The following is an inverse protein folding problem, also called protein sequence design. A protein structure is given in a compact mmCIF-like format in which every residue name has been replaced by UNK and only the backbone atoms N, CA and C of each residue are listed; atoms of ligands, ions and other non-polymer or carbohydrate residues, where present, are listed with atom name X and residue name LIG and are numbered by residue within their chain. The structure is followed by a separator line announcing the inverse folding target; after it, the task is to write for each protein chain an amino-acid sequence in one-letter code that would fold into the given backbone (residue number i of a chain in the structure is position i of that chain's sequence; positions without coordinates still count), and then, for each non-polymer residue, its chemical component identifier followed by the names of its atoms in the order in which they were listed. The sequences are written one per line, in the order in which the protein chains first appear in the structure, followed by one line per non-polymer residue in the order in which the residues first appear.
data_IF_673300461084
#
_entry.id   IF_673300461084
#
_cell.length_a   1.000
_cell.length_b   1.000
_cell.length_c   1.000
_cell.angle_alpha   90.00
_cell.angle_beta   90.00
_cell.angle_gamma   90.00
#
_symmetry.space_group_name_H-M   'P 1'
#
loop_
_entity.id
_entity.type
_entity.pdbx_description
1 polymer ?
#
# COMPACT_ATOMS: atom_id res chain seq x y z
N UNK A 1 -9.66 6.14 -14.43
CA UNK A 1 -10.31 5.11 -13.33
C UNK A 1 -11.90 4.99 -13.82
N UNK A 2 -12.33 6.36 -13.88
CA UNK A 2 -13.93 6.56 -13.69
C UNK A 2 -14.67 4.90 -14.87
N UNK A 3 -13.65 5.32 -16.26
CA UNK A 3 -14.13 4.32 -17.42
C UNK A 3 -14.10 3.24 -17.40
N UNK A 4 -12.73 2.42 -16.29
CA UNK A 4 -12.22 1.32 -15.98
C UNK A 4 -13.63 1.29 -15.16
N UNK A 5 -14.27 1.73 -13.87
CA UNK A 5 -15.12 1.30 -13.10
C UNK A 5 -16.08 0.94 -13.80
N UNK A 6 -16.81 1.83 -14.88
CA UNK A 6 -17.73 1.19 -15.17
C UNK A 6 -17.63 0.46 -15.96
N UNK A 7 -16.74 0.27 -16.61
CA UNK A 7 -16.36 -1.27 -17.82
C UNK A 7 -16.58 -2.67 -16.33
N UNK A 8 -16.01 -2.25 -15.38
CA UNK A 8 -15.67 -3.68 -14.84
C UNK A 8 -17.35 -4.02 -14.15
N UNK A 9 -17.81 -3.15 -13.82
CA UNK A 9 -19.31 -3.52 -13.33
C UNK A 9 -19.99 -3.77 -14.15
N UNK A 10 -19.51 -3.29 -15.74
CA UNK A 10 -20.71 -3.97 -16.45
C UNK A 10 -20.30 -5.62 -16.88
N UNK A 11 -18.91 -5.44 -17.03
CA UNK A 11 -18.01 -7.10 -16.76
C UNK A 11 -18.56 -7.76 -15.63
N UNK A 12 -18.91 -7.41 -14.27
CA UNK A 12 -19.55 -8.25 -13.06
C UNK A 12 -20.90 -8.44 -13.57
N UNK A 13 -21.52 -7.57 -14.10
CA UNK A 13 -23.21 -7.80 -13.82
C UNK A 13 -23.26 -8.81 -15.26
N UNK A 14 -22.51 -8.75 -16.57
CA UNK A 14 -22.39 -9.90 -17.26
C UNK A 14 -22.22 -11.18 -16.52
N UNK A 15 -20.80 -11.37 -15.88
CA UNK A 15 -20.74 -12.79 -15.09
C UNK A 15 -21.29 -13.17 -14.40
N UNK A 16 -22.22 -12.22 -14.06
CA UNK A 16 -23.56 -12.59 -12.93
C UNK A 16 -24.78 -13.16 -13.89
N UNK A 17 -24.89 -12.96 -15.32
CA UNK A 17 -25.99 -13.78 -15.91
C UNK A 17 -25.79 -14.58 -16.57
N UNK A 18 -24.29 -14.78 -17.12
CA UNK A 18 -23.81 -15.72 -17.52
C UNK A 18 -23.10 -17.35 -16.73
N UNK A 19 -23.27 -16.97 -15.34
CA UNK A 19 -23.41 -17.86 -14.21
C UNK A 19 -25.05 -18.16 -14.32
N UNK A 20 -25.84 -17.68 -13.91
CA UNK A 20 -27.37 -18.19 -13.84
C UNK A 20 -27.42 -18.92 -15.27
N UNK A 21 -27.23 -18.37 -16.39
CA UNK A 21 -27.52 -19.20 -17.62
C UNK A 21 -26.76 -20.22 -17.52
N UNK A 22 -25.98 -20.61 -16.94
CA UNK A 22 -24.83 -21.39 -16.95
C UNK A 22 -24.35 -21.90 -18.27
N UNK A 23 -24.07 -20.92 -18.76
CA UNK A 23 -22.79 -20.36 -19.99
C UNK A 23 -21.82 -20.51 -19.70
N UNK A 24 -21.10 -19.84 -18.86
CA UNK A 24 -19.69 -20.11 -18.23
C UNK A 24 -20.20 -21.21 -17.16
N UNK A 25 -18.72 -21.42 -16.34
CA UNK A 25 -18.85 -22.17 -15.22
C UNK A 25 -18.34 -21.43 -13.59
N UNK A 26 -18.65 -21.67 -12.65
CA UNK A 26 -18.16 -21.10 -11.38
C UNK A 26 -16.51 -20.83 -11.70
N UNK A 27 -15.26 -21.82 -12.15
CA UNK A 27 -14.44 -21.60 -12.54
C UNK A 27 -13.75 -20.42 -13.06
N UNK A 28 -14.57 -20.45 -14.59
CA UNK A 28 -14.54 -19.56 -15.35
C UNK A 28 -14.45 -18.26 -15.16
N UNK A 29 -16.00 -18.05 -14.27
CA UNK A 29 -16.05 -16.88 -13.53
C UNK A 29 -14.79 -16.18 -12.45
N UNK A 30 -14.64 -16.68 -11.50
CA UNK A 30 -13.41 -16.90 -10.62
C UNK A 30 -11.91 -16.54 -11.62
N UNK A 31 -12.09 -16.90 -12.35
CA UNK A 31 -10.63 -16.56 -13.27
C UNK A 31 -10.82 -15.17 -13.59
N UNK A 32 -11.99 -14.69 -14.54
CA UNK A 32 -12.45 -13.47 -14.76
C UNK A 32 -12.55 -12.52 -13.72
N UNK A 33 -13.08 -12.53 -12.60
CA UNK A 33 -12.71 -11.94 -11.41
C UNK A 33 -11.50 -11.88 -10.73
N UNK A 34 -10.61 -12.55 -11.00
CA UNK A 34 -9.19 -12.62 -10.89
C UNK A 34 -8.65 -11.37 -11.69
N UNK A 35 -9.02 -11.48 -13.11
CA UNK A 35 -8.28 -10.77 -14.29
C UNK A 35 -8.53 -9.29 -13.66
N UNK A 36 -9.75 -9.08 -13.40
CA UNK A 36 -10.63 -7.89 -13.50
C UNK A 36 -9.80 -7.42 -12.32
N UNK A 37 -9.45 -7.60 -11.56
CA UNK A 37 -8.79 -7.14 -9.93
C UNK A 37 -7.39 -7.07 -9.95
N UNK A 38 -6.65 -7.96 -11.21
CA UNK A 38 -5.40 -7.81 -11.63
C UNK A 38 -4.95 -6.76 -12.24
N UNK A 39 -6.34 -6.19 -13.30
CA UNK A 39 -6.15 -4.90 -13.89
C UNK A 39 -6.62 -3.78 -13.27
N UNK A 40 -7.44 -3.81 -11.58
CA UNK A 40 -7.17 -2.62 -11.09
C UNK A 40 -6.41 -2.37 -10.12
N UNK A 41 -5.46 -4.10 -9.86
CA UNK A 41 -4.14 -3.29 -8.91
C UNK A 41 -3.25 -2.60 -10.03
N UNK A 42 -3.06 -3.23 -11.40
CA UNK A 42 -2.01 -2.22 -11.95
C UNK A 42 -2.17 -0.93 -12.24
N UNK A 43 -3.88 -0.54 -12.65
CA UNK A 43 -3.83 1.34 -12.48
C UNK A 43 -4.30 1.86 -11.38
N UNK A 44 -4.16 0.83 -10.34
CA UNK A 44 -4.42 1.52 -8.81
C UNK A 44 -1.98 1.61 -8.61
N UNK A 45 -1.90 1.06 -9.28
CA UNK A 45 -0.19 0.90 -8.98
C UNK A 45 0.63 2.01 -10.29
N UNK A 46 -0.43 2.14 -11.09
CA UNK A 46 0.15 3.55 -12.26
C UNK A 46 -0.71 4.61 -11.53
N UNK A 47 -1.50 4.76 -10.32
CA UNK A 47 -2.32 5.95 -9.99
C UNK A 47 -0.99 6.42 -9.08
N UNK A 48 -0.58 5.05 -8.39
CA UNK A 48 0.56 5.45 -7.36
C UNK A 48 1.33 6.65 -7.77
N UNK A 49 2.20 6.17 -9.01
CA UNK A 49 3.54 6.51 -9.27
C UNK A 49 2.94 8.01 -9.38
N UNK A 50 2.09 8.18 -10.31
CA UNK A 50 1.62 9.62 -10.85
C UNK A 50 1.49 10.77 -9.48
N UNK A 51 0.62 10.15 -8.48
CA UNK A 51 0.58 10.58 -7.19
C UNK A 51 1.86 11.15 -6.77
N UNK A 52 2.84 10.60 -6.69
CA UNK A 52 4.61 10.30 -6.55
C UNK A 52 4.79 11.46 -7.14
N UNK A 53 4.94 11.93 -8.12
CA UNK A 53 5.46 12.68 -9.11
C UNK A 53 4.61 13.82 -9.04
N UNK A 54 3.05 14.15 -8.81
CA UNK A 54 2.69 14.88 -8.83
C UNK A 54 2.79 15.65 -7.19
N UNK A 55 3.40 14.61 -6.00
CA UNK A 55 3.31 15.44 -4.85
C UNK A 55 4.48 15.79 -4.13
N UNK A 56 5.61 14.74 -4.56
CA UNK A 56 7.33 15.43 -4.45
C UNK A 56 7.60 16.59 -4.65
N UNK A 57 8.29 17.14 -4.22
CA UNK A 57 8.57 18.45 -5.22
C UNK A 57 10.35 18.41 -5.61
N UNK A 58 10.93 16.96 -5.24
CA UNK A 58 12.40 16.41 -5.96
C UNK A 58 12.40 14.91 -6.35
N UNK A 59 13.38 14.59 -6.31
CA UNK A 59 13.49 13.26 -6.82
C UNK A 59 13.53 12.27 -5.50
N UNK A 60 13.91 13.01 -4.60
CA UNK A 60 14.14 12.28 -2.89
C UNK A 60 12.70 12.06 -2.23
N UNK A 61 11.56 13.31 -2.82
CA UNK A 61 10.32 12.81 -2.07
C UNK A 61 9.49 11.88 -3.25
N UNK A 62 9.52 12.43 -4.18
CA UNK A 62 8.99 11.37 -4.98
C UNK A 62 9.40 9.53 -5.16
N UNK A 63 10.57 9.77 -4.41
CA UNK A 63 11.42 7.86 -4.56
C UNK A 63 10.69 7.53 -2.82
N UNK A 64 10.77 8.41 -1.87
CA UNK A 64 10.14 8.13 -0.73
C UNK A 64 8.14 7.77 -0.41
N UNK A 65 7.75 8.62 -1.50
CA UNK A 65 6.56 8.40 -2.15
C UNK A 65 6.39 6.62 -2.70
N UNK A 66 6.84 6.57 -3.71
CA UNK A 66 7.18 5.25 -4.21
C UNK A 66 7.25 4.23 -3.61
N UNK A 67 8.08 4.20 -2.42
CA UNK A 67 9.02 3.19 -1.66
C UNK A 67 7.51 3.15 -0.61
N UNK A 68 7.10 3.82 -0.16
CA UNK A 68 6.16 3.50 0.86
C UNK A 68 4.52 3.20 0.18
N UNK A 69 4.53 3.18 -1.12
CA UNK A 69 3.63 2.65 -1.63
C UNK A 69 3.69 1.14 -1.99
N UNK A 70 4.87 0.90 -2.15
CA UNK A 70 5.53 -0.25 -2.71
C UNK A 70 5.55 -1.24 -1.58
N UNK A 71 6.25 -0.86 -0.39
CA UNK A 71 6.01 -1.48 0.74
C UNK A 71 4.61 -2.08 1.41
N UNK A 72 3.92 -1.02 1.50
CA UNK A 72 2.40 -1.28 1.69
C UNK A 72 1.61 -2.60 0.78
N UNK A 73 1.76 -2.60 -0.41
CA UNK A 73 1.51 -3.25 -1.41
C UNK A 73 2.68 -5.01 -1.06
N UNK A 74 3.78 -4.55 -0.83
CA UNK A 74 4.13 -6.12 -0.84
C UNK A 74 3.54 -6.84 0.94
N UNK A 75 3.38 -6.26 1.75
CA UNK A 75 3.06 -6.43 2.96
C UNK A 75 1.59 -7.06 3.27
N UNK A 76 1.04 -6.56 2.01
CA UNK A 76 -0.65 -7.62 2.25
C UNK A 76 -0.52 -8.53 2.24
N UNK A 77 -0.90 -9.21 3.12
CA UNK A 77 -1.65 -10.88 3.38
C UNK A 77 -3.22 -10.83 2.82
N UNK A 78 -2.66 -12.30 1.67
CA UNK A 78 -3.97 -13.03 1.04
C UNK A 78 -5.11 -13.09 1.80
N UNK A 79 -6.48 -12.23 1.11
CA UNK A 79 -7.25 -12.13 2.18
C UNK A 79 -8.44 -13.22 1.93
N UNK A 80 -8.62 -14.39 2.99
CA UNK A 80 -9.66 -15.49 2.84
C UNK A 80 -10.75 -14.79 1.95
N UNK A 81 -10.72 -15.51 0.60
CA UNK A 81 -11.47 -15.68 -0.05
C UNK A 81 -11.91 -16.74 -0.85
N UNK A 82 -12.90 -16.76 -1.86
CA UNK A 82 -13.40 -17.93 -2.43
C UNK A 82 -12.11 -17.98 -3.94
N UNK A 83 -11.87 -16.92 -4.10
CA UNK A 83 -10.51 -16.79 -5.35
C UNK A 83 -9.26 -17.27 -4.45
N UNK A 84 -9.02 -16.57 -2.94
CA UNK A 84 -7.77 -17.14 -2.66
C UNK A 84 -7.87 -18.71 -2.66
N UNK A 85 -8.54 -19.10 -2.30
CA UNK A 85 -8.88 -20.82 -2.18
C UNK A 85 -8.36 -21.32 -3.24
N UNK A 86 -9.24 -20.96 -4.23
CA UNK A 86 -8.63 -21.50 -5.93
C UNK A 86 -7.16 -20.77 -5.93
N UNK A 87 -6.65 -20.05 -5.58
CA UNK A 87 -5.47 -19.28 -6.05
C UNK A 87 -4.78 -19.17 -4.72
N UNK A 88 -3.94 -19.85 -4.12
CA UNK A 88 -3.61 -19.88 -3.11
C UNK A 88 -2.24 -18.51 -2.65
N UNK A 89 -1.71 -18.89 -4.22
CA UNK A 89 0.23 -17.84 -3.92
C UNK A 89 -0.77 -16.63 -4.90
N UNK A 90 -1.73 -16.36 -5.35
CA UNK A 90 -2.51 -15.11 -6.15
C UNK A 90 -2.30 -13.85 -4.74
N UNK A 91 -1.92 -12.84 -5.31
CA UNK A 91 -1.72 -11.93 -4.59
C UNK A 91 -2.11 -10.69 -5.62
N UNK A 92 -2.96 -9.24 -4.91
CA UNK A 92 -3.36 -8.41 -5.61
C UNK A 92 -3.46 -6.79 -4.78
N UNK A 93 -3.13 -5.69 -5.79
CA UNK A 93 -3.07 -4.40 -5.11
C UNK A 93 -4.45 -3.76 -5.02
N UNK A 94 -4.97 -3.69 -3.90
CA UNK A 94 -6.35 -3.24 -3.58
C UNK A 94 -6.32 -1.59 -3.15
N UNK A 95 -7.05 -0.93 -3.06
CA UNK A 95 -7.58 0.83 -2.65
C UNK A 95 -6.83 0.47 -1.03
N UNK A 96 -7.31 0.04 -0.30
CA UNK A 96 -6.93 -0.07 1.23
C UNK A 96 -5.37 -0.17 0.81
N UNK A 97 -4.70 -0.98 1.09
CA UNK A 97 -3.30 -0.74 0.08
C UNK A 97 -2.98 0.33 -0.02
N UNK A 98 -3.73 1.02 -1.34
CA UNK A 98 -3.35 2.21 -2.06
C UNK A 98 -3.52 3.19 -1.34
N UNK A 99 -4.51 3.21 -0.16
CA UNK A 99 -4.54 4.81 0.65
C UNK A 99 -4.16 4.39 1.73
N UNK A 100 -3.21 3.25 2.07
CA UNK A 100 -2.41 3.25 3.41
C UNK A 100 -1.41 3.98 2.96
N UNK A 101 -0.93 3.54 1.89
CA UNK A 101 0.69 3.45 1.19
C UNK A 101 0.81 5.33 1.07
N UNK A 102 -0.65 5.84 0.01
CA UNK A 102 -0.36 7.39 0.13
C UNK A 102 -0.70 7.95 1.56
N UNK A 103 -1.27 8.23 2.42
CA UNK A 103 -1.37 8.28 3.59
C UNK A 103 0.48 8.31 3.95
N UNK A 104 1.10 6.87 3.95
CA UNK A 104 2.37 6.94 4.59
C UNK A 104 3.44 7.57 3.97
N UNK A 105 3.14 7.49 2.64
CA UNK A 105 4.25 8.42 1.40
C UNK A 105 4.23 9.72 2.30
N UNK A 106 3.15 10.24 2.34
CA UNK A 106 2.92 11.43 2.27
C UNK A 106 3.18 12.15 3.88
N UNK A 107 3.01 11.21 5.21
CA UNK A 107 4.03 11.20 6.01
C UNK A 107 5.44 11.42 6.14
N UNK A 108 5.88 10.22 5.31
CA UNK A 108 7.34 10.07 5.15
C UNK A 108 8.00 11.73 4.87
N UNK A 109 7.04 11.92 3.80
CA UNK A 109 7.87 12.98 2.93
C UNK A 109 7.88 14.67 3.77
N UNK A 110 6.64 15.00 4.05
CA UNK A 110 6.29 15.43 5.70
C UNK A 110 7.60 16.22 6.83
N UNK A 111 7.46 14.71 7.30
CA UNK A 111 8.78 14.37 7.94
C UNK A 111 9.86 14.50 7.57
N UNK A 112 10.59 14.53 6.23
CA UNK A 112 11.86 14.68 5.84
C UNK A 112 11.93 16.36 5.62
N UNK A 113 10.75 16.93 5.22
CA UNK A 113 10.60 18.33 5.03
C UNK A 113 11.15 19.23 6.34
N UNK A 114 10.14 18.83 7.79
CA UNK A 114 10.13 18.73 8.51
C UNK A 114 11.71 18.90 9.24
N UNK A 115 12.52 17.51 9.39
CA UNK A 115 13.93 17.29 9.33
C UNK A 115 14.73 18.42 8.74
N UNK A 116 14.48 18.58 7.69
CA UNK A 116 15.28 19.15 7.07
C UNK A 116 15.29 21.26 7.04
N UNK A 117 13.79 21.71 7.82
CA UNK A 117 13.61 22.94 8.39
C UNK A 117 14.31 23.10 9.20
N UNK A 118 14.62 22.19 10.17
CA UNK A 118 15.10 22.44 11.64
C UNK A 118 16.73 22.58 11.69
N UNK A 119 17.40 22.77 10.43
CA UNK A 119 18.78 23.37 10.50
C UNK A 119 19.40 24.42 11.07
N UNK A 120 17.80 24.92 12.11
CA UNK A 120 18.41 26.43 12.56
C UNK A 120 18.58 25.97 14.06
N UNK A 121 19.64 26.06 14.44
CA UNK A 121 20.57 26.51 16.04
C UNK A 121 19.00 25.93 17.04
N UNK A 122 19.53 25.26 18.04
CA UNK A 122 19.94 24.94 19.06
C UNK A 122 21.44 24.01 19.63
N UNK A 123 22.33 24.58 19.27
CA UNK A 123 23.88 24.78 19.87
C UNK A 123 22.99 24.78 21.83
N UNK A 124 22.65 23.58 22.41
CA UNK A 124 22.37 24.05 23.48
C UNK A 124 22.06 22.97 25.11
N UNK A 125 22.48 21.77 24.79
CA UNK A 125 22.75 20.94 26.15
C UNK A 125 23.83 20.24 26.12
N UNK A 126 25.13 20.91 26.84
CA UNK A 126 26.28 20.19 27.64
C UNK A 126 25.62 20.24 28.92
N UNK A 127 25.61 18.97 29.14
CA UNK A 127 25.37 18.36 30.47
C UNK A 127 25.60 16.61 30.57
N UNK A 128 26.66 16.21 30.91
CA UNK A 128 27.52 16.05 32.07
C UNK A 128 26.77 15.20 32.76
N UNK A 129 27.08 13.71 32.63
CA UNK A 129 26.35 12.91 33.77
C UNK A 129 27.10 11.59 33.07
N UNK A 130 28.12 11.20 33.99
CA UNK A 130 28.40 9.92 34.15
C UNK A 130 27.31 8.97 35.12
N UNK A 131 26.52 7.86 34.42
CA UNK A 131 26.35 7.18 35.10
C UNK A 131 26.41 5.93 35.12
N UNK A 132 28.27 5.48 36.46
CA UNK A 132 28.63 4.34 37.32
C UNK A 132 27.27 3.97 37.81
N UNK A 133 26.80 2.58 37.43
CA UNK A 133 25.50 2.48 38.52
C UNK A 133 26.16 1.14 38.69
N UNK A 134 27.39 1.09 39.19
CA UNK A 134 28.01 -0.39 40.26
C UNK A 134 26.78 -0.84 41.02
N UNK A 135 26.40 -1.44 41.37
CA UNK A 135 24.93 -2.18 41.89
C UNK A 135 24.69 -3.57 42.77
N UNK A 136 25.82 -3.99 43.07
CA UNK A 136 25.81 -5.72 43.53
C UNK A 136 24.49 -5.77 44.52
N UNK A 137 23.41 -6.60 44.63
CA UNK A 137 22.80 -7.17 45.58
C UNK A 137 21.93 -7.82 45.07
N UNK A 138 21.83 -9.08 45.26
CA UNK A 138 21.49 -10.71 46.23
C UNK A 138 20.32 -10.23 46.61
N UNK A 139 19.46 -11.17 46.41
CA UNK A 139 18.77 -11.55 47.42
C UNK A 139 17.43 -12.67 46.79
N UNK A 140 17.11 -13.61 46.76
CA UNK A 140 16.38 -15.09 46.83
C UNK A 140 15.78 -15.35 45.30
#
# INVERSE_FOLDING_TARGET
MRTFASGAKAELDRLRGALEDRSITPDDALDRLRTVRDELGGRLYALGGAVATEFGEDASEQEEMEEAMSQERARRRSEPTIISYSYPAWTWFDVGSFRTGYHSGRQAVESSRASSSSGGSTSGYSGGGSFSGAGSSSRF
#
